data_IF_633993400708
#
_entry.id   IF_633993400708
#
_cell.length_a   1.000
_cell.length_b   1.000
_cell.length_c   1.000
_cell.angle_alpha   90.00
_cell.angle_beta   90.00
_cell.angle_gamma   90.00
#
_symmetry.space_group_name_H-M   'P 1'
#
loop_
_entity.id
_entity.type
_entity.pdbx_description
1 polymer ?
#
# COMPACT_ATOMS: atom_id res chain seq x y z
N UNK A 1 -10.96 62.63 25.59
CA UNK A 1 -9.80 61.63 26.35
C UNK A 1 -9.97 60.38 25.43
N UNK A 2 -9.71 59.61 24.67
CA UNK A 2 -9.70 58.47 24.08
C UNK A 2 -9.13 57.17 24.90
N UNK A 3 -10.15 56.45 25.99
CA UNK A 3 -9.65 55.58 26.34
C UNK A 3 -9.64 53.92 25.38
N UNK A 4 -8.98 53.72 24.70
CA UNK A 4 -8.30 52.26 23.90
C UNK A 4 -8.96 51.35 24.93
N UNK A 5 -9.62 50.23 24.16
CA UNK A 5 -9.92 48.94 24.64
C UNK A 5 -9.04 48.46 24.14
N UNK A 6 -8.01 47.43 25.11
CA UNK A 6 -7.33 46.12 24.88
C UNK A 6 -7.99 45.06 24.83
N UNK A 7 -8.23 44.03 23.83
CA UNK A 7 -8.95 42.79 24.04
C UNK A 7 -7.53 41.95 23.91
N UNK A 8 -7.58 41.40 25.30
CA UNK A 8 -6.96 40.39 25.60
C UNK A 8 -6.68 38.97 24.91
N UNK A 9 -5.74 38.72 23.93
CA UNK A 9 -5.75 37.22 23.17
C UNK A 9 -5.18 36.41 24.31
N UNK A 10 -6.22 35.62 25.07
CA UNK A 10 -5.46 34.43 25.39
C UNK A 10 -4.70 33.40 24.87
N UNK A 11 -3.59 33.69 24.15
CA UNK A 11 -2.52 33.19 24.33
C UNK A 11 -2.51 31.64 25.08
N UNK A 12 -3.67 30.38 24.88
CA UNK A 12 -3.06 29.53 25.81
C UNK A 12 -1.70 28.68 25.15
N UNK A 13 -0.42 29.08 25.81
CA UNK A 13 1.04 28.06 25.58
C UNK A 13 0.25 26.43 26.20
N UNK A 14 0.29 26.02 24.54
CA UNK A 14 0.19 24.57 25.11
C UNK A 14 1.79 24.10 25.16
N UNK A 15 2.50 23.87 26.29
CA UNK A 15 3.62 22.97 26.75
C UNK A 15 3.50 21.58 26.01
N UNK A 16 3.46 21.47 24.74
CA UNK A 16 4.10 19.89 24.78
C UNK A 16 5.10 19.59 24.88
N UNK A 17 5.62 18.90 25.94
CA UNK A 17 6.76 18.35 26.23
C UNK A 17 7.44 17.73 25.04
N UNK A 18 8.86 18.32 24.56
CA UNK A 18 9.55 17.99 23.25
C UNK A 18 9.77 16.65 24.08
N UNK A 19 9.09 15.56 23.08
CA UNK A 19 9.62 14.37 23.05
C UNK A 19 11.07 14.00 22.45
N UNK A 20 11.99 13.96 22.94
CA UNK A 20 13.18 13.71 22.39
C UNK A 20 13.45 12.24 22.41
N UNK A 21 12.90 11.49 21.11
CA UNK A 21 13.08 9.93 21.19
C UNK A 21 14.17 9.78 19.72
N UNK A 22 15.12 9.69 19.81
CA UNK A 22 16.05 9.85 18.61
C UNK A 22 16.30 8.14 18.84
N UNK A 23 15.05 7.41 17.78
CA UNK A 23 15.13 6.50 17.62
C UNK A 23 16.34 4.98 16.55
N UNK A 24 17.12 6.33 16.52
CA UNK A 24 17.98 5.46 15.85
C UNK A 24 19.08 6.57 15.90
N UNK A 25 20.97 6.53 15.92
CA UNK A 25 21.94 7.27 15.38
C UNK A 25 22.10 6.91 14.22
N UNK A 26 22.42 8.60 13.21
CA UNK A 26 22.86 8.29 11.81
C UNK A 26 24.57 8.85 11.81
N UNK A 27 25.01 7.61 11.93
CA UNK A 27 26.62 8.11 11.16
C UNK A 27 27.08 8.72 9.78
N UNK A 28 27.71 10.04 9.74
CA UNK A 28 27.70 10.33 8.38
C UNK A 28 29.00 9.57 8.19
N UNK A 29 29.12 8.62 7.25
CA UNK A 29 30.04 8.43 6.74
C UNK A 29 30.58 8.73 5.29
N UNK A 30 31.32 9.40 5.65
CA UNK A 30 32.03 10.18 4.52
C UNK A 30 30.95 11.26 3.43
N UNK A 31 31.12 11.62 2.43
CA UNK A 31 30.07 12.11 1.93
C UNK A 31 30.61 12.38 0.34
N UNK A 32 29.66 11.58 -0.54
CA UNK A 32 30.03 10.99 -1.64
C UNK A 32 28.96 12.34 -2.30
N UNK A 33 30.24 13.73 -2.83
CA UNK A 33 29.70 14.65 -2.98
C UNK A 33 29.90 14.92 -4.53
N UNK A 34 29.21 14.43 -5.38
CA UNK A 34 29.41 13.87 -6.41
C UNK A 34 28.67 15.62 -8.11
N UNK A 35 28.68 16.45 -6.73
CA UNK A 35 27.90 17.81 -7.78
C UNK A 35 27.00 17.83 -8.38
N UNK A 36 26.00 17.00 -7.96
CA UNK A 36 24.89 16.74 -8.93
C UNK A 36 23.91 17.97 -8.42
N UNK A 37 22.85 17.97 -9.51
CA UNK A 37 21.98 18.57 -9.05
C UNK A 37 20.82 18.84 -8.10
N UNK A 38 20.28 19.39 -7.30
CA UNK A 38 19.37 19.08 -6.20
C UNK A 38 18.17 18.21 -6.94
N UNK A 39 17.35 17.23 -5.95
CA UNK A 39 16.09 16.65 -6.81
C UNK A 39 14.96 17.60 -6.18
N UNK A 40 14.10 16.98 -7.01
CA UNK A 40 12.46 17.57 -6.85
C UNK A 40 11.78 17.19 -5.52
N UNK A 41 12.56 16.49 -4.98
CA UNK A 41 12.12 15.88 -3.57
C UNK A 41 10.65 15.40 -3.33
N UNK A 42 10.39 14.64 -4.21
CA UNK A 42 8.68 14.01 -4.20
C UNK A 42 8.82 12.35 -3.39
N UNK A 43 10.07 11.73 -3.51
CA UNK A 43 10.46 10.32 -3.33
C UNK A 43 11.02 9.99 -1.96
N UNK A 44 10.79 9.30 -1.07
CA UNK A 44 11.60 8.33 -0.46
C UNK A 44 11.62 7.01 -0.85
N UNK A 45 12.80 6.82 -1.50
CA UNK A 45 12.86 5.27 -2.25
C UNK A 45 13.78 4.38 -0.93
N UNK A 46 12.76 2.79 -0.56
CA UNK A 46 13.20 1.86 -0.26
C UNK A 46 13.63 0.64 -0.94
N UNK A 47 14.98 0.09 -0.73
CA UNK A 47 15.67 -0.66 -1.12
C UNK A 47 16.59 -1.96 -0.32
N UNK A 48 16.54 -2.74 -0.84
CA UNK A 48 17.53 -3.99 -0.44
C UNK A 48 18.60 -4.09 -0.81
N UNK A 49 20.04 -4.52 -0.31
CA UNK A 49 21.12 -4.38 -0.66
C UNK A 49 21.38 -5.96 -1.85
N UNK A 50 20.59 -6.55 -1.54
CA UNK A 50 20.65 -8.09 -2.23
C UNK A 50 21.94 -8.96 -2.12
N UNK A 51 22.80 -8.28 -0.89
CA UNK A 51 23.91 -9.25 -0.84
C UNK A 51 23.78 -9.69 0.54
N UNK A 52 23.80 -11.08 0.63
CA UNK A 52 23.05 -11.62 1.92
C UNK A 52 24.64 -11.17 3.09
N UNK A 53 24.36 -11.21 3.94
CA UNK A 53 25.47 -11.25 5.33
C UNK A 53 27.05 -10.27 4.77
N UNK A 54 26.54 -9.31 3.73
CA UNK A 54 28.04 -8.31 3.12
C UNK A 54 28.42 -7.67 4.52
N UNK A 55 27.22 -6.94 5.35
CA UNK A 55 27.39 -6.82 6.61
C UNK A 55 27.19 -4.72 5.87
N UNK A 56 26.55 -3.99 7.07
CA UNK A 56 26.66 -2.95 6.67
C UNK A 56 27.91 -1.51 6.29
N UNK A 57 29.01 -2.11 7.08
CA UNK A 57 30.18 -1.72 6.77
C UNK A 57 30.79 -1.71 5.30
N UNK A 58 30.48 -2.97 4.77
CA UNK A 58 30.98 -3.13 3.42
C UNK A 58 30.02 -2.93 2.48
N UNK A 59 28.85 -2.47 2.78
CA UNK A 59 28.00 -1.97 1.32
C UNK A 59 27.94 -0.61 1.85
N UNK A 60 28.32 0.49 2.75
CA UNK A 60 28.86 1.72 3.09
C UNK A 60 29.82 1.97 2.43
N UNK A 61 30.94 1.66 2.75
CA UNK A 61 32.49 1.63 2.11
C UNK A 61 32.21 1.07 0.53
N UNK A 62 31.91 0.23 -0.26
CA UNK A 62 31.81 -0.47 -1.31
C UNK A 62 31.32 1.03 -1.96
N UNK A 63 29.90 1.83 -1.75
CA UNK A 63 29.32 3.26 -2.11
C UNK A 63 30.64 3.79 -2.63
N UNK A 64 30.99 4.39 -0.87
CA UNK A 64 31.89 5.33 -0.97
C UNK A 64 33.22 5.03 -2.07
N UNK A 65 33.55 4.09 -2.15
CA UNK A 65 34.58 3.85 -2.42
C UNK A 65 34.30 3.23 -4.63
N UNK A 66 33.55 2.74 -4.55
CA UNK A 66 32.84 2.51 -5.79
C UNK A 66 31.58 3.08 -6.94
N UNK A 67 31.32 3.62 -6.34
CA UNK A 67 29.63 4.44 -7.03
C UNK A 67 30.26 5.43 -8.15
N UNK A 68 31.17 5.72 -8.62
CA UNK A 68 31.71 6.02 -9.98
C UNK A 68 32.03 5.20 -11.15
N UNK A 69 32.55 3.87 -10.52
CA UNK A 69 32.45 2.69 -11.38
C UNK A 69 31.67 1.85 -11.51
N UNK A 70 30.46 1.74 -10.79
CA UNK A 70 29.38 1.03 -10.36
C UNK A 70 28.03 1.98 -10.99
N UNK A 71 28.51 3.12 -11.12
CA UNK A 71 27.11 3.92 -11.80
C UNK A 71 25.97 4.48 -10.39
N UNK A 72 26.68 3.75 -8.90
CA UNK A 72 24.94 3.49 -8.40
C UNK A 72 25.54 3.48 -7.21
N UNK A 73 24.66 4.37 -6.54
CA UNK A 73 24.98 4.82 -4.89
C UNK A 73 23.33 5.30 -4.37
N UNK A 74 23.29 5.02 -2.90
CA UNK A 74 22.27 5.81 -2.42
C UNK A 74 22.85 6.67 -1.06
N UNK A 75 22.03 7.47 -0.34
CA UNK A 75 21.70 8.09 0.64
C UNK A 75 22.34 7.14 1.73
N UNK A 76 21.99 6.07 2.27
CA UNK A 76 21.91 5.45 3.06
C UNK A 76 22.06 4.07 3.35
N UNK A 77 22.65 3.32 4.07
CA UNK A 77 22.57 1.76 4.67
C UNK A 77 22.30 1.64 5.74
N UNK A 78 20.78 0.87 5.99
CA UNK A 78 20.26 0.45 7.68
C UNK A 78 21.02 -1.20 7.91
N UNK A 79 21.72 -1.20 8.75
CA UNK A 79 22.34 -2.95 8.97
C UNK A 79 23.15 -2.82 10.02
N UNK A 80 23.50 -3.89 10.55
CA UNK A 80 24.59 -4.10 11.58
C UNK A 80 24.17 -4.03 13.11
N UNK A 81 22.60 -4.43 13.12
CA UNK A 81 22.13 -4.19 14.46
C UNK A 81 21.34 -2.59 14.67
N UNK A 82 21.01 -2.03 13.76
CA UNK A 82 20.10 -0.65 13.72
C UNK A 82 20.64 0.26 13.61
N UNK A 83 21.78 0.22 13.11
CA UNK A 83 22.76 1.30 12.60
C UNK A 83 22.43 2.10 11.28
N UNK A 84 22.42 3.41 11.40
CA UNK A 84 21.86 4.18 9.69
C UNK A 84 23.42 4.70 9.48
N UNK A 85 23.76 4.28 8.50
CA UNK A 85 25.23 4.85 7.70
C UNK A 85 24.75 5.58 6.64
N UNK A 86 24.82 7.28 6.88
CA UNK A 86 24.42 8.12 5.77
C UNK A 86 26.21 8.53 4.89
N UNK A 87 26.10 8.29 3.87
CA UNK A 87 26.99 8.17 2.92
C UNK A 87 26.82 9.45 2.02
N UNK A 88 25.75 9.92 1.26
CA UNK A 88 25.62 11.03 0.82
C UNK A 88 24.55 11.92 0.93
N UNK A 89 24.76 13.31 0.74
CA UNK A 89 23.58 14.16 1.26
C UNK A 89 22.06 13.85 0.79
N UNK A 90 21.28 14.53 1.35
CA UNK A 90 19.98 14.38 1.11
C UNK A 90 19.38 15.32 0.12
N UNK A 91 18.56 15.19 -0.74
CA UNK A 91 18.16 16.06 -1.63
C UNK A 91 19.30 16.68 -3.11
N UNK A 92 20.68 16.02 -2.86
CA UNK A 92 21.33 15.64 -4.00
C UNK A 92 20.64 14.28 -4.54
N UNK A 93 20.57 14.05 -6.63
CA UNK A 93 20.71 12.82 -7.05
C UNK A 93 21.24 11.79 -6.46
N UNK A 94 21.01 10.96 -6.14
CA UNK A 94 21.63 9.34 -5.87
C UNK A 94 21.33 8.40 -7.09
N UNK A 95 21.89 7.50 -7.82
CA UNK A 95 22.33 6.58 -8.54
C UNK A 95 21.45 5.37 -8.65
N UNK A 96 20.50 5.26 -7.46
CA UNK A 96 20.57 4.04 -6.75
C UNK A 96 18.89 3.33 -7.46
N UNK A 97 17.86 4.34 -8.67
CA UNK A 97 16.14 4.15 -8.56
C UNK A 97 16.11 4.29 -9.76
N UNK A 98 17.20 4.54 -10.95
CA UNK A 98 16.77 5.23 -12.38
C UNK A 98 15.93 6.43 -12.37
N UNK A 99 15.00 6.37 -13.37
CA UNK A 99 14.19 7.34 -13.44
C UNK A 99 13.65 8.24 -12.42
N UNK A 100 13.69 7.34 -10.95
CA UNK A 100 13.51 7.88 -10.09
C UNK A 100 14.58 8.93 -9.20
N UNK A 101 15.59 8.84 -10.14
CA UNK A 101 16.75 9.33 -9.16
C UNK A 101 16.62 11.14 -9.27
N UNK A 102 16.29 11.69 -10.02
CA UNK A 102 15.81 13.14 -10.21
C UNK A 102 14.76 13.82 -9.00
N UNK A 103 13.77 12.82 -8.66
CA UNK A 103 12.89 12.98 -7.57
C UNK A 103 12.74 12.42 -6.28
N UNK A 104 14.25 11.60 -6.14
CA UNK A 104 14.68 11.13 -4.63
C UNK A 104 14.68 12.06 -3.85
N UNK A 105 14.02 12.56 -2.82
CA UNK A 105 14.93 13.64 -1.58
C UNK A 105 16.03 12.42 -1.01
N UNK A 106 16.08 11.07 -0.39
CA UNK A 106 16.84 10.01 -0.09
C UNK A 106 16.29 8.50 -0.81
N UNK A 107 17.46 8.29 -0.91
CA UNK A 107 17.49 6.34 -1.17
C UNK A 107 18.07 5.71 0.05
N UNK A 108 17.34 4.68 0.34
CA UNK A 108 18.43 4.04 1.46
C UNK A 108 18.17 2.36 1.52
N UNK A 109 19.35 2.19 1.47
CA UNK A 109 19.64 0.37 1.49
C UNK A 109 19.51 -0.40 2.88
N UNK A 110 18.49 -1.05 2.72
CA UNK A 110 18.55 -2.45 3.53
C UNK A 110 19.33 -3.65 3.52
N UNK A 111 20.43 -3.42 4.84
CA UNK A 111 21.86 -4.40 4.32
C UNK A 111 21.04 -5.92 4.81
N UNK A 112 21.45 -6.78 3.80
CA UNK A 112 20.40 -8.32 4.13
C UNK A 112 21.71 -8.94 5.48
N UNK A 113 21.07 -9.64 5.97
CA UNK A 113 21.84 -10.21 6.72
C UNK A 113 21.19 -11.91 6.97
N UNK A 114 21.53 -12.73 7.80
CA UNK A 114 20.24 -14.05 8.12
C UNK A 114 20.51 -13.90 9.43
N UNK A 115 20.79 -12.76 9.97
CA UNK A 115 20.50 -12.74 11.78
C UNK A 115 19.95 -12.32 11.85
N UNK A 116 18.61 -13.33 12.43
CA UNK A 116 17.13 -12.70 13.08
C UNK A 116 17.11 -11.51 13.95
N UNK A 117 17.79 -11.41 14.96
CA UNK A 117 18.10 -10.44 16.17
C UNK A 117 18.77 -9.36 15.71
N UNK A 118 19.73 -9.41 14.53
CA UNK A 118 20.12 -8.17 14.19
C UNK A 118 19.06 -7.69 13.32
N UNK A 119 18.45 -8.44 11.92
CA UNK A 119 17.39 -7.93 11.38
C UNK A 119 15.98 -7.38 12.11
N UNK A 120 15.78 -7.57 12.95
CA UNK A 120 15.02 -7.36 13.87
C UNK A 120 15.10 -5.90 14.22
N UNK A 121 15.63 -5.09 14.56
CA UNK A 121 16.78 -3.77 15.01
C UNK A 121 17.04 -3.23 13.66
N UNK A 122 17.61 -3.75 12.41
CA UNK A 122 17.71 -3.11 10.71
C UNK A 122 16.39 -2.60 10.56
N UNK A 123 15.36 -3.35 10.48
CA UNK A 123 14.14 -3.50 10.01
C UNK A 123 13.27 -2.80 10.70
N UNK A 124 13.47 -2.05 11.99
CA UNK A 124 13.54 -1.19 12.57
C UNK A 124 13.63 0.13 12.62
N UNK A 125 15.20 0.55 12.52
CA UNK A 125 15.98 1.55 12.30
C UNK A 125 15.14 2.24 10.73
N UNK A 126 15.19 1.14 9.68
CA UNK A 126 15.13 1.38 8.43
C UNK A 126 13.64 1.87 8.27
N UNK A 127 12.43 1.32 8.94
CA UNK A 127 10.80 1.58 9.17
C UNK A 127 10.96 3.15 9.71
N UNK A 128 12.00 3.76 10.71
CA UNK A 128 12.05 4.84 11.15
C UNK A 128 12.54 5.99 10.34
N UNK A 129 13.71 5.49 9.74
CA UNK A 129 14.27 6.47 8.79
C UNK A 129 13.43 6.79 7.88
N UNK A 130 13.02 6.07 6.57
CA UNK A 130 12.31 6.37 5.66
C UNK A 130 10.97 7.28 6.47
N UNK A 131 10.36 6.95 7.87
CA UNK A 131 9.18 8.04 8.04
C UNK A 131 10.08 9.37 8.53
N UNK A 132 11.17 9.44 9.30
CA UNK A 132 11.99 10.93 9.35
C UNK A 132 12.34 11.43 7.84
N UNK A 133 13.14 10.63 7.28
CA UNK A 133 13.08 11.18 5.97
C UNK A 133 11.94 11.64 5.24
N UNK A 134 10.66 10.99 5.08
CA UNK A 134 9.32 11.43 4.78
C UNK A 134 9.24 12.91 5.40
N UNK A 135 8.97 12.91 6.73
CA UNK A 135 8.61 14.13 7.26
C UNK A 135 9.27 15.72 6.87
N UNK A 136 10.94 15.21 6.76
CA UNK A 136 11.67 16.28 5.91
C UNK A 136 11.43 16.71 4.88
N UNK A 137 10.55 16.05 4.00
CA UNK A 137 9.78 16.50 2.51
C UNK A 137 8.69 17.14 2.61
N UNK A 138 7.68 16.65 3.73
CA UNK A 138 6.42 16.83 4.18
C UNK A 138 5.46 16.27 3.08
N UNK A 139 5.85 14.71 3.13
CA UNK A 139 4.81 13.60 2.05
C UNK A 139 4.32 12.94 3.47
N UNK A 140 3.14 11.76 2.12
CA UNK A 140 2.93 11.00 3.55
C UNK A 140 3.91 9.80 3.69
N UNK A 141 3.94 8.92 4.38
CA UNK A 141 3.67 7.49 4.76
C UNK A 141 2.89 6.20 4.21
N UNK A 142 2.16 7.10 3.01
CA UNK A 142 1.67 5.98 1.93
C UNK A 142 2.75 5.01 1.10
N UNK A 143 2.87 3.90 1.70
CA UNK A 143 3.81 2.86 0.22
C UNK A 143 3.28 2.42 -1.10
N UNK A 144 4.09 3.02 -1.74
CA UNK A 144 3.82 2.51 -3.23
C UNK A 144 2.63 3.10 -3.90
N UNK A 145 1.75 3.98 -2.92
CA UNK A 145 0.57 4.87 -3.58
C UNK A 145 0.81 5.19 -5.07
N UNK A 146 -0.05 5.07 -5.85
CA UNK A 146 -0.22 5.65 -6.97
C UNK A 146 0.16 7.15 -7.08
N UNK A 147 0.22 8.35 -6.19
CA UNK A 147 0.17 9.24 -6.24
C UNK A 147 1.97 9.28 -6.72
N UNK A 148 2.20 10.57 -6.97
CA UNK A 148 3.98 10.92 -7.47
C UNK A 148 4.49 11.50 -6.48
N UNK A 149 4.29 11.44 -5.38
CA UNK A 149 4.69 11.72 -4.39
C UNK A 149 4.79 10.66 -2.79
N UNK A 150 5.64 10.29 -1.80
CA UNK A 150 5.74 9.63 -0.55
C UNK A 150 6.78 8.72 -0.59
N UNK A 151 6.66 7.45 -0.09
CA UNK A 151 7.21 6.72 -0.04
C UNK A 151 7.13 5.21 -0.92
N UNK A 152 8.44 5.23 -1.76
CA UNK A 152 8.12 4.27 -2.87
C UNK A 152 9.34 3.00 -2.78
N UNK A 153 8.72 1.80 -3.16
CA UNK A 153 9.92 0.82 -3.06
C UNK A 153 10.44 1.06 -4.85
N UNK A 154 11.65 0.12 -4.88
CA UNK A 154 12.67 0.22 -6.33
C UNK A 154 11.37 -0.66 -6.71
N UNK A 155 10.69 -1.44 -6.60
CA UNK A 155 9.64 -2.49 -7.38
C UNK A 155 8.45 -1.32 -7.96
N UNK A 156 8.09 -0.57 -7.62
CA UNK A 156 6.77 0.38 -7.66
C UNK A 156 7.79 1.51 -8.73
N UNK A 157 9.41 1.54 -8.09
CA UNK A 157 10.25 2.55 -9.79
C UNK A 157 9.69 1.51 -11.20
N UNK A 158 10.45 0.12 -10.54
CA UNK A 158 10.28 -0.13 -11.94
C UNK A 158 8.98 -0.21 -13.07
N UNK A 159 8.08 -1.10 -11.96
CA UNK A 159 6.35 -0.63 -12.22
C UNK A 159 5.79 0.58 -12.70
N UNK A 160 6.10 1.95 -12.83
CA UNK A 160 5.96 2.61 -12.84
C UNK A 160 6.67 3.81 -13.58
N UNK A 161 7.91 3.95 -13.79
CA UNK A 161 9.17 4.64 -14.59
C UNK A 161 9.75 4.17 -15.17
N UNK A 162 9.84 2.79 -14.83
CA UNK A 162 10.83 2.01 -15.95
C UNK A 162 11.77 1.08 -15.10
N UNK A 163 12.67 0.53 -15.39
CA UNK A 163 13.51 -0.37 -14.76
C UNK A 163 13.26 -2.17 -14.47
N UNK A 164 14.08 -3.14 -13.98
CA UNK A 164 14.21 -4.15 -13.63
C UNK A 164 14.52 -5.08 -12.37
N UNK A 165 14.39 -3.34 -11.60
CA UNK A 165 14.68 -4.29 -9.99
C UNK A 165 13.01 -4.38 -9.22
N UNK A 166 13.32 -5.32 -8.14
CA UNK A 166 12.33 -5.62 -7.63
C UNK A 166 12.17 -5.44 -5.95
N UNK A 167 13.39 -5.20 -5.27
CA UNK A 167 13.59 -4.73 -3.56
C UNK A 167 12.83 -4.03 -2.95
N UNK A 168 12.49 -3.86 -2.18
CA UNK A 168 13.10 -4.31 -0.70
C UNK A 168 12.00 -5.90 -0.31
N UNK A 169 10.90 -6.34 -1.18
CA UNK A 169 9.79 -7.67 -0.71
C UNK A 169 10.06 -8.69 -0.82
N UNK A 170 11.06 -9.25 -2.02
CA UNK A 170 11.49 -10.53 -1.76
C UNK A 170 12.50 -10.67 -0.44
N UNK A 171 13.52 -9.46 0.07
CA UNK A 171 13.98 -9.80 0.72
C UNK A 171 13.02 -9.71 2.49
N UNK A 172 12.18 -8.40 2.25
CA UNK A 172 11.21 -8.42 3.80
C UNK A 172 10.39 -9.60 3.50
N UNK A 173 9.95 -10.59 2.48
CA UNK A 173 8.94 -11.31 2.73
C UNK A 173 9.81 -12.45 3.33
N UNK A 174 11.12 -13.04 2.83
CA UNK A 174 12.08 -13.94 3.69
C UNK A 174 12.24 -13.73 5.17
N UNK A 175 11.77 -12.43 5.77
CA UNK A 175 11.86 -12.35 7.55
C UNK A 175 10.22 -12.61 7.78
N UNK A 176 9.43 -13.24 7.04
CA UNK A 176 8.09 -12.60 7.10
C UNK A 176 6.92 -11.49 7.44
N UNK A 177 8.30 -10.00 7.03
CA UNK A 177 7.34 -8.89 6.34
C UNK A 177 6.87 -8.67 4.47
N UNK A 178 5.41 -8.45 4.96
CA UNK A 178 4.57 -8.90 3.61
C UNK A 178 4.96 -7.10 3.40
N UNK A 179 4.56 -6.40 2.17
CA UNK A 179 4.29 -5.27 1.34
C UNK A 179 2.65 -4.33 2.85
N UNK A 180 1.91 -5.40 3.10
CA UNK A 180 0.88 -5.05 4.37
C UNK A 180 1.25 -4.63 5.96
N UNK A 181 2.54 -5.10 5.82
CA UNK A 181 3.03 -5.00 7.08
C UNK A 181 4.23 -3.81 6.93
N UNK A 182 4.50 -3.86 5.90
CA UNK A 182 5.75 -2.71 6.08
C UNK A 182 5.13 -1.53 5.73
N UNK A 183 3.90 -1.30 4.87
CA UNK A 183 3.07 -0.18 4.59
C UNK A 183 2.65 0.15 5.93
N UNK A 184 2.21 -0.19 7.13
CA UNK A 184 1.58 -0.67 8.04
C UNK A 184 2.65 0.22 9.59
N UNK A 185 4.13 -0.48 9.21
CA UNK A 185 4.64 -0.05 9.84
C UNK A 185 5.59 0.84 9.62
N UNK A 186 5.66 1.62 8.77
CA UNK A 186 5.75 3.08 8.00
C UNK A 186 4.42 4.25 8.31
N UNK A 187 3.86 3.56 8.81
CA UNK A 187 2.17 4.37 9.57
C UNK A 187 2.40 4.31 11.00
N UNK A 188 2.91 3.44 11.34
CA UNK A 188 3.30 3.36 12.86
C UNK A 188 4.65 4.32 13.60
N UNK A 189 5.71 3.51 12.80
CA UNK A 189 6.61 3.38 13.21
C UNK A 189 7.10 2.01 14.24
N UNK A 190 8.19 1.84 14.70
CA UNK A 190 8.83 0.66 15.65
C UNK A 190 9.92 1.21 16.42
N UNK A 191 9.78 0.56 17.49
CA UNK A 191 10.78 0.30 18.46
C UNK A 191 12.35 0.35 18.30
N UNK A 192 13.00 1.02 18.84
CA UNK A 192 14.74 0.60 18.07
C UNK A 192 15.18 -0.53 18.51
N UNK A 193 14.71 -1.34 19.33
CA UNK A 193 15.12 -2.66 19.89
C UNK A 193 14.50 -3.71 19.16
N UNK A 194 13.81 -3.23 18.06
CA UNK A 194 12.99 -5.05 17.54
C UNK A 194 12.23 -5.35 17.99
N UNK A 195 11.50 -5.38 19.31
CA UNK A 195 10.77 -5.74 19.93
C UNK A 195 9.38 -5.44 19.46
N UNK A 196 8.68 -6.76 19.78
CA UNK A 196 7.35 -7.07 19.04
C UNK A 196 6.45 -6.25 19.98
N UNK A 197 6.09 -4.86 19.31
CA UNK A 197 5.36 -3.71 19.64
C UNK A 197 4.02 -4.71 20.12
N UNK A 198 3.47 -4.77 21.20
CA UNK A 198 2.21 -4.77 21.76
C UNK A 198 1.58 -3.62 21.38
N UNK A 199 1.02 -4.02 19.90
CA UNK A 199 0.57 -2.01 19.94
C UNK A 199 -0.52 -2.23 20.41
N UNK A 200 -0.01 -1.44 21.75
CA UNK A 200 -1.43 -0.99 22.42
C UNK A 200 -1.59 0.85 21.49
N UNK A 201 -3.24 0.81 21.29
CA UNK A 201 -3.14 2.06 20.28
C UNK A 201 -2.92 3.33 20.82
N UNK A 202 -1.73 3.44 19.88
CA UNK A 202 -1.41 4.80 20.14
C UNK A 202 -2.46 6.31 19.34
N UNK A 203 -2.70 6.98 19.81
CA UNK A 203 -3.89 7.83 18.53
C UNK A 203 -3.59 7.93 17.47
N UNK A 204 -5.06 7.63 17.38
CA UNK A 204 -5.38 7.15 15.74
C UNK A 204 -5.57 8.22 14.82
N UNK A 205 -4.85 7.52 13.51
CA UNK A 205 -4.95 8.63 12.33
C UNK A 205 -6.25 8.39 12.33
N UNK A 206 -6.90 9.22 11.30
CA UNK A 206 -8.55 8.75 10.88
C UNK A 206 -8.82 7.60 10.11
N UNK A 207 -9.87 6.61 10.27
CA UNK A 207 -10.36 5.50 9.41
C UNK A 207 -10.53 6.52 7.88
N UNK A 208 -9.24 5.65 7.26
CA UNK A 208 -9.84 6.04 5.88
C UNK A 208 -10.62 5.36 5.43
N UNK A 209 -11.39 4.05 5.79
CA UNK A 209 -12.90 3.62 5.15
C UNK A 209 -13.65 3.46 6.31
N UNK A 210 -15.11 3.10 5.98
CA UNK A 210 -16.03 3.31 7.08
C UNK A 210 -16.77 2.14 6.61
N UNK A 211 -17.42 1.56 7.81
CA UNK A 211 -18.24 0.05 7.52
C UNK A 211 -19.85 1.21 6.54
N UNK A 212 -20.31 -0.34 5.36
CA UNK A 212 -21.35 0.02 4.74
C UNK A 212 -20.71 0.46 3.42
N UNK A 213 -19.10 0.84 3.35
CA UNK A 213 -18.59 0.92 2.25
C UNK A 213 -18.11 0.23 1.46
N UNK A 214 -17.89 -0.03 -0.11
CA UNK A 214 -17.43 -1.19 -1.11
C UNK A 214 -16.26 -0.73 -1.45
N UNK A 215 -15.68 -1.94 -0.63
CA UNK A 215 -14.00 -1.67 -1.49
C UNK A 215 -13.11 -3.15 -2.37
N UNK A 216 -12.53 -2.56 -3.08
CA UNK A 216 -11.55 -3.46 -3.92
C UNK A 216 -10.64 -3.72 -2.92
N UNK A 217 -10.35 -5.00 -2.37
CA UNK A 217 -8.82 -5.38 -2.40
C UNK A 217 -7.79 -5.80 -2.91
N UNK A 218 -6.60 -6.04 -2.75
CA UNK A 218 -5.47 -7.11 -3.32
C UNK A 218 -4.85 -8.26 -1.82
N UNK A 219 -5.61 -7.76 -0.72
CA UNK A 219 -4.69 -9.15 0.02
C UNK A 219 -6.20 -9.01 1.01
N UNK A 220 -6.27 -10.17 1.80
CA UNK A 220 -7.25 -10.47 2.82
C UNK A 220 -6.75 -12.06 3.86
N UNK A 221 -7.76 -11.75 4.79
CA UNK A 221 -6.92 -12.81 5.77
C UNK A 221 -8.14 -13.74 6.56
N UNK A 222 -8.35 -15.08 6.49
CA UNK A 222 -9.77 -15.83 7.18
C UNK A 222 -9.77 -15.59 8.32
N UNK A 223 -8.52 -15.62 9.42
CA UNK A 223 -8.84 -15.03 10.76
C UNK A 223 -8.17 -13.99 10.74
N UNK A 224 -8.82 -13.06 11.61
CA UNK A 224 -8.55 -11.42 12.13
C UNK A 224 -7.36 -11.41 12.97
N UNK A 225 -6.45 -12.27 13.51
CA UNK A 225 -5.06 -12.66 13.91
C UNK A 225 -4.42 -13.70 12.89
N UNK A 226 -4.46 -13.67 11.75
CA UNK A 226 -3.88 -14.88 11.07
C UNK A 226 -3.03 -13.95 10.44
N UNK A 227 -1.33 -14.60 10.85
CA UNK A 227 -0.07 -14.49 10.30
C UNK A 227 0.02 -13.81 9.14
N UNK A 228 0.83 -13.10 8.28
CA UNK A 228 0.82 -12.26 7.69
C UNK A 228 1.18 -13.58 5.99
N UNK A 229 1.71 -14.61 6.26
CA UNK A 229 2.18 -15.27 5.80
C UNK A 229 1.23 -16.29 5.41
N UNK A 230 -0.06 -16.14 5.72
CA UNK A 230 -1.56 -16.57 5.54
C UNK A 230 -2.76 -16.05 4.80
N UNK A 231 -1.81 -14.04 4.16
CA UNK A 231 -2.65 -14.07 3.22
C UNK A 231 -3.24 -14.65 2.10
N UNK A 232 -3.75 -14.34 1.47
CA UNK A 232 -4.58 -14.82 0.90
C UNK A 232 -4.43 -13.70 -0.66
N UNK A 233 -4.14 -13.60 -1.62
CA UNK A 233 -3.62 -12.48 -2.40
C UNK A 233 -5.21 -12.80 -3.13
N UNK A 234 -5.78 -11.35 -3.91
CA UNK A 234 -7.15 -11.13 -3.52
C UNK A 234 -7.53 -12.01 -5.15
N UNK A 235 -6.54 -11.94 -5.94
CA UNK A 235 -6.40 -12.58 -7.69
C UNK A 235 -6.73 -14.21 -7.54
N UNK A 236 -6.53 -14.74 -6.49
CA UNK A 236 -6.77 -16.20 -6.43
C UNK A 236 -8.23 -15.95 -5.84
N UNK A 237 -8.94 -15.50 -5.27
CA UNK A 237 -10.39 -15.62 -4.87
C UNK A 237 -11.24 -15.01 -5.83
N UNK A 238 -12.72 -15.59 -5.58
CA UNK A 238 -13.68 -15.58 -6.44
C UNK A 238 -13.68 -13.92 -6.77
N UNK A 239 -13.90 -12.82 -6.18
CA UNK A 239 -13.88 -11.74 -5.93
C UNK A 239 -12.61 -10.76 -5.61
N UNK A 240 -12.30 -9.85 -5.91
CA UNK A 240 -11.27 -8.93 -5.58
C UNK A 240 -11.99 -7.70 -4.75
N UNK A 241 -13.58 -7.59 -4.48
CA UNK A 241 -14.59 -6.90 -4.14
C UNK A 241 -15.49 -6.95 -3.39
N UNK A 242 -15.89 -5.73 -1.91
CA UNK A 242 -16.62 -6.45 -0.96
C UNK A 242 -16.80 -5.39 -0.06
N UNK A 243 -17.66 -5.43 1.23
CA UNK A 243 -18.35 -4.57 1.60
C UNK A 243 -17.73 -4.97 3.37
N UNK A 244 -17.62 -3.24 3.50
CA UNK A 244 -16.77 -3.37 5.00
C UNK A 244 -18.20 -3.45 5.94
N UNK A 245 -18.50 -4.76 6.71
CA UNK A 245 -19.82 -4.97 7.23
C UNK A 245 -19.21 -4.88 8.71
N UNK A 246 -17.72 -4.58 9.25
CA UNK A 246 -17.57 -4.61 10.88
C UNK A 246 -16.32 -3.43 10.37
N UNK A 247 -15.41 -3.19 11.18
CA UNK A 247 -14.49 -2.37 11.95
C UNK A 247 -14.35 -3.06 13.32
N UNK A 248 -12.93 -3.85 13.34
CA UNK A 248 -12.84 -4.76 14.74
C UNK A 248 -12.64 -4.24 15.10
N UNK A 249 -13.26 -3.93 16.79
CA UNK A 249 -12.96 -2.75 17.97
C UNK A 249 -11.70 -3.59 18.77
N UNK A 250 -11.13 -2.81 18.93
CA UNK A 250 -9.35 -3.15 19.94
C UNK A 250 -8.63 -3.69 19.04
N UNK A 251 -8.55 -3.30 17.23
CA UNK A 251 -7.97 -3.43 16.66
C UNK A 251 -7.62 -2.48 15.34
N UNK A 252 -6.53 -2.12 14.92
CA UNK A 252 -6.59 -0.84 14.49
C UNK A 252 -6.36 -0.86 13.13
N UNK A 253 -7.77 -0.50 12.46
CA UNK A 253 -7.92 -0.10 10.94
C UNK A 253 -8.21 -1.69 10.27
N UNK A 254 -8.90 -2.61 10.75
CA UNK A 254 -9.07 -4.27 10.41
C UNK A 254 -10.47 -4.24 9.88
N UNK A 255 -10.89 -4.47 9.24
CA UNK A 255 -12.49 -4.61 8.31
C UNK A 255 -12.58 -6.07 8.83
N UNK A 256 -13.59 -6.51 8.51
CA UNK A 256 -14.41 -7.62 8.19
C UNK A 256 -15.20 -7.38 6.85
N UNK A 257 -14.65 -8.25 5.86
CA UNK A 257 -15.05 -7.82 4.78
C UNK A 257 -16.11 -8.74 4.12
N UNK A 258 -17.36 -8.74 3.66
CA UNK A 258 -17.99 -9.55 3.23
C UNK A 258 -18.43 -9.34 1.95
N UNK A 259 -18.99 -10.53 0.97
CA UNK A 259 -19.74 -10.14 0.02
C UNK A 259 -21.04 -10.98 0.03
N UNK A 260 -21.86 -10.05 -0.53
CA UNK A 260 -23.86 -10.38 0.27
C UNK A 260 -23.77 -11.19 1.09
N UNK A 261 -23.01 -11.22 2.05
CA UNK A 261 -23.80 -11.46 3.90
C UNK A 261 -22.62 -12.91 3.96
N UNK A 262 -21.93 -13.09 2.76
CA UNK A 262 -20.43 -14.14 3.36
C UNK A 262 -19.61 -13.94 3.43
N UNK A 263 -18.47 -13.99 4.43
CA UNK A 263 -17.45 -13.62 4.79
C UNK A 263 -16.62 -13.60 3.47
N UNK A 264 -15.75 -12.70 3.65
CA UNK A 264 -14.70 -13.04 2.88
C UNK A 264 -12.76 -13.15 3.36
N UNK A 265 -13.28 -12.77 4.37
CA UNK A 265 -12.31 -12.51 5.46
C UNK A 265 -12.03 -10.88 6.02
N UNK A 266 -11.07 -10.87 6.69
CA UNK A 266 -10.44 -9.41 7.39
C UNK A 266 -9.39 -8.46 6.52
N UNK A 267 -9.21 -6.98 6.28
CA UNK A 267 -8.48 -6.37 5.33
C UNK A 267 -8.50 -5.32 6.40
N UNK A 268 -6.64 -4.70 6.21
CA UNK A 268 -6.78 -3.28 6.75
C UNK A 268 -6.42 -2.30 5.33
N UNK A 269 -6.22 -1.15 6.25
CA UNK A 269 -6.51 0.25 5.18
C UNK A 269 -5.10 -0.44 3.99
N UNK A 270 -4.12 -1.34 4.20
CA UNK A 270 -2.71 -1.31 2.97
C UNK A 270 -3.44 -2.36 2.60
N UNK A 271 -4.40 -3.17 3.13
CA UNK A 271 -4.85 -4.33 2.16
C UNK A 271 -5.84 -3.98 0.66
N UNK A 272 -6.52 -2.86 1.55
CA UNK A 272 -7.57 -2.55 0.35
C UNK A 272 -7.30 -1.04 -0.40
N UNK A 273 -7.35 -1.28 -1.91
CA UNK A 273 -6.59 -1.03 -2.98
C UNK A 273 -7.36 0.89 -3.31
N UNK A 274 -8.70 0.57 -2.85
CA UNK A 274 -9.40 1.56 -3.38
C UNK A 274 -11.07 1.43 -2.91
N UNK A 275 -11.93 2.58 -2.66
CA UNK A 275 -13.51 2.71 -2.35
C UNK A 275 -13.44 2.07 -4.14
N UNK A 276 -14.71 1.13 -4.50
CA UNK A 276 -14.99 0.27 -5.19
C UNK A 276 -16.23 1.34 -5.81
N UNK A 277 -16.73 2.36 -5.22
CA UNK A 277 -18.16 3.16 -5.29
C UNK A 277 -17.47 4.15 -5.80
N UNK A 278 -16.06 4.53 -6.15
CA UNK A 278 -15.59 5.85 -6.51
C UNK A 278 -14.53 5.54 -7.73
N UNK A 279 -14.21 4.41 -8.11
CA UNK A 279 -13.05 3.81 -9.26
C UNK A 279 -13.88 4.24 -10.40
N UNK A 280 -12.91 5.39 -11.29
CA UNK A 280 -13.46 5.69 -12.42
C UNK A 280 -12.98 4.56 -13.19
N UNK A 281 -13.80 4.23 -13.44
CA UNK A 281 -13.52 2.66 -14.56
C UNK A 281 -12.63 2.88 -16.04
N UNK A 282 -11.34 2.59 -16.13
CA UNK A 282 -11.05 2.00 -17.42
C UNK A 282 -10.20 0.80 -17.70
N UNK A 283 -10.77 0.10 -18.40
CA UNK A 283 -11.07 -0.08 -19.67
C UNK A 283 -12.27 -1.21 -19.22
N UNK A 284 -13.79 -1.57 -19.67
CA UNK A 284 -14.77 -2.37 -19.35
C UNK A 284 -14.24 -3.52 -19.85
N UNK A 285 -14.30 -4.79 -18.80
CA UNK A 285 -13.84 -6.32 -18.34
C UNK A 285 -15.01 -6.63 -19.54
N UNK A 286 -14.66 -8.02 -20.06
CA UNK A 286 -16.21 -8.07 -20.71
C UNK A 286 -16.22 -10.16 -20.09
N UNK A 287 -17.29 -9.80 -19.75
CA UNK A 287 -17.73 -11.24 -19.79
C UNK A 287 -18.80 -11.97 -20.46
N UNK A 288 -18.31 -13.60 -20.91
CA UNK A 288 -18.92 -14.04 -21.74
C UNK A 288 -20.11 -15.10 -20.99
N UNK A 289 -21.36 -15.12 -21.26
CA UNK A 289 -22.44 -16.05 -21.16
C UNK A 289 -21.94 -17.34 -21.53
N UNK A 290 -21.94 -18.18 -20.08
CA UNK A 290 -21.59 -19.80 -20.10
C UNK A 290 -23.19 -20.84 -19.82
N UNK A 291 -23.67 -20.13 -19.76
CA UNK A 291 -25.00 -21.02 -19.42
C UNK A 291 -26.20 -21.07 -20.67
N UNK A 292 -26.82 -22.27 -20.97
CA UNK A 292 -27.71 -22.60 -21.98
C UNK A 292 -28.74 -21.97 -22.57
N UNK A 293 -29.21 -21.26 -20.86
CA UNK A 293 -30.69 -20.41 -21.15
C UNK A 293 -30.52 -19.02 -21.25
N UNK A 294 -29.88 -18.83 -21.21
CA UNK A 294 -29.21 -17.25 -21.49
C UNK A 294 -29.00 -16.63 -20.17
N UNK A 295 -29.26 -15.06 -20.35
CA UNK A 295 -28.90 -14.49 -19.09
C UNK A 295 -30.09 -13.13 -19.15
N UNK A 296 -31.32 -13.04 -17.71
CA UNK A 296 -31.84 -11.83 -18.19
C UNK A 296 -31.45 -10.69 -17.87
N UNK A 297 -30.94 -9.32 -18.20
CA UNK A 297 -30.52 -8.35 -18.46
C UNK A 297 -31.69 -7.59 -17.64
N UNK A 298 -31.14 -6.49 -16.68
CA UNK A 298 -31.79 -5.50 -15.63
C UNK A 298 -31.68 -4.35 -16.03
N UNK A 299 -32.59 -3.90 -16.61
CA UNK A 299 -32.55 -1.99 -16.59
C UNK A 299 -32.55 -0.95 -14.99
N UNK A 300 -31.88 -0.01 -15.23
CA UNK A 300 -31.38 0.70 -13.89
C UNK A 300 -31.06 0.10 -12.83
N UNK A 301 -31.25 -1.12 -12.26
CA UNK A 301 -31.13 -1.40 -11.15
C UNK A 301 -30.48 -3.10 -10.88
N UNK A 302 -29.14 -3.36 -10.45
CA UNK A 302 -28.69 -4.90 -10.03
C UNK A 302 -29.64 -5.64 -9.09
N UNK A 303 -31.29 -6.12 -9.72
CA UNK A 303 -32.01 -6.49 -8.80
C UNK A 303 -32.72 -7.50 -10.11
N UNK A 304 -33.34 -8.78 -9.45
CA UNK A 304 -34.27 -9.31 -10.15
C UNK A 304 -35.47 -8.98 -9.95
N UNK A 305 -36.29 -7.95 -9.37
CA UNK A 305 -37.20 -7.50 -9.80
C UNK A 305 -37.21 -5.94 -10.12
N UNK A 306 -35.98 -5.72 -11.06
CA UNK A 306 -35.71 -4.42 -12.04
C UNK A 306 -36.70 -4.61 -13.19
N UNK A 307 -36.58 -4.07 -14.25
CA UNK A 307 -37.17 -3.90 -15.42
C UNK A 307 -36.28 -5.07 -16.32
N UNK A 308 -37.21 -5.75 -17.05
CA UNK A 308 -36.45 -6.87 -17.75
C UNK A 308 -35.67 -5.84 -19.18
N UNK A 309 -34.50 -5.89 -19.30
CA UNK A 309 -33.77 -5.33 -20.57
C UNK A 309 -33.87 -6.07 -22.08
N UNK A 310 -33.61 -6.88 -21.50
CA UNK A 310 -33.61 -8.19 -22.50
C UNK A 310 -33.23 -9.77 -22.06
N UNK A 311 -32.82 -10.28 -22.78
CA UNK A 311 -32.76 -11.74 -22.84
C UNK A 311 -30.91 -12.18 -23.72
N UNK A 312 -30.44 -12.53 -23.17
CA UNK A 312 -29.04 -12.52 -24.11
C UNK A 312 -28.60 -14.29 -23.82
N UNK A 313 -28.31 -14.96 -25.13
CA UNK A 313 -28.02 -15.93 -25.00
C UNK A 313 -26.69 -16.70 -24.89
N UNK A 314 -26.06 -17.75 -24.74
CA UNK A 314 -24.64 -18.24 -24.85
C UNK A 314 -24.09 -17.94 -25.24
N UNK A 315 -22.61 -17.75 -25.39
CA UNK A 315 -21.72 -16.81 -26.03
C UNK A 315 -21.72 -15.12 -25.97
N UNK A 316 -22.97 -14.79 -25.63
CA UNK A 316 -22.93 -12.99 -25.64
C UNK A 316 -22.27 -12.62 -25.16
N UNK A 317 -21.46 -11.35 -25.26
CA UNK A 317 -20.38 -10.85 -24.40
C UNK A 317 -21.16 -9.30 -23.80
N UNK A 318 -20.86 -9.06 -22.44
CA UNK A 318 -21.16 -8.16 -21.34
C UNK A 318 -19.97 -7.63 -20.71
N UNK A 319 -19.71 -5.84 -21.70
CA UNK A 319 -18.92 -5.33 -21.39
C UNK A 319 -19.54 -4.63 -19.83
N UNK A 320 -19.01 -4.75 -18.66
CA UNK A 320 -18.88 -4.31 -17.59
C UNK A 320 -17.98 -3.36 -16.85
N UNK A 321 -18.66 -2.82 -16.00
CA UNK A 321 -17.44 -1.60 -15.19
C UNK A 321 -17.87 -1.34 -14.19
N UNK A 322 -18.80 -2.27 -13.37
CA UNK A 322 -19.04 -2.57 -12.01
C UNK A 322 -19.31 -3.76 -11.57
N UNK A 323 -19.25 -4.19 -10.49
CA UNK A 323 -19.71 -5.25 -9.63
C UNK A 323 -20.70 -4.88 -8.64
N UNK A 324 -21.91 -5.97 -8.36
CA UNK A 324 -23.08 -5.19 -7.36
C UNK A 324 -23.34 -6.41 -6.45
N UNK A 325 -24.16 -6.38 -5.72
CA UNK A 325 -24.27 -7.81 -5.07
C UNK A 325 -26.31 -7.28 -5.40
N UNK A 326 -26.92 -8.74 -5.01
CA UNK A 326 -28.23 -8.13 -4.59
C UNK A 326 -28.75 -9.35 -4.89
N UNK A 327 -30.30 -8.95 -4.44
CA UNK A 327 -31.72 -10.37 -4.32
C UNK A 327 -30.27 -11.94 -4.37
N UNK A 328 -29.43 -12.18 -3.70
CA UNK A 328 -28.42 -13.30 -3.39
C UNK A 328 -28.01 -13.77 -4.70
N UNK A 329 -27.55 -13.21 -5.75
CA UNK A 329 -26.84 -13.01 -6.56
C UNK A 329 -25.53 -11.75 -6.95
N UNK A 330 -24.56 -11.97 -7.72
CA UNK A 330 -23.30 -11.00 -8.12
C UNK A 330 -24.19 -10.64 -9.68
N UNK A 331 -24.15 -9.37 -9.46
CA UNK A 331 -24.73 -8.55 -10.95
C UNK A 331 -23.47 -8.18 -11.17
N UNK A 332 -22.76 -7.75 -12.24
CA UNK A 332 -22.06 -6.72 -13.29
C UNK A 332 -22.82 -6.15 -14.47
N UNK A 333 -22.36 -4.83 -14.21
CA UNK A 333 -23.19 -3.19 -13.77
C UNK A 333 -22.38 -2.86 -15.24
N UNK A 334 -22.90 -2.73 -16.21
CA UNK A 334 -22.88 -1.84 -17.24
C UNK A 334 -22.91 -1.06 -18.05
N UNK A 335 -22.65 -0.06 -19.30
CA UNK A 335 -24.08 0.60 -20.04
C UNK A 335 -23.80 0.32 -21.42
N UNK A 336 -25.15 0.70 -22.56
CA UNK A 336 -25.37 0.34 -23.39
C UNK A 336 -25.14 1.76 -24.72
N UNK A 337 -25.08 1.43 -25.93
CA UNK A 337 -24.61 2.52 -26.84
C UNK A 337 -24.99 3.84 -26.37
N UNK A 338 -26.15 4.15 -25.77
CA UNK A 338 -27.17 4.85 -25.68
C UNK A 338 -26.96 5.75 -24.26
N UNK A 339 -26.10 5.07 -23.17
CA UNK A 339 -25.87 5.22 -21.45
C UNK A 339 -26.55 5.02 -20.83
N UNK A 340 -27.49 3.74 -21.40
CA UNK A 340 -28.73 3.23 -20.53
C UNK A 340 -27.81 2.33 -19.66
N UNK A 341 -28.42 2.42 -18.03
CA UNK A 341 -27.89 1.52 -17.45
C UNK A 341 -28.18 -0.63 -17.28
N UNK A 342 -27.28 -1.38 -17.29
CA UNK A 342 -27.66 -2.60 -17.52
C UNK A 342 -26.88 -3.36 -16.39
N UNK A 343 -27.66 -4.38 -15.95
CA UNK A 343 -27.33 -5.05 -14.61
C UNK A 343 -27.37 -7.01 -15.37
N UNK A 344 -26.30 -7.55 -15.07
CA UNK A 344 -26.63 -8.94 -15.76
C UNK A 344 -25.93 -9.83 -14.50
N UNK A 345 -26.88 -10.70 -13.84
CA UNK A 345 -27.19 -11.73 -12.49
C UNK A 345 -26.09 -12.98 -13.49
N UNK A 346 -24.75 -13.15 -13.06
CA UNK A 346 -23.80 -14.07 -13.34
C UNK A 346 -23.28 -15.46 -12.24
N UNK A 347 -24.62 -15.45 -11.39
CA UNK A 347 -24.12 -16.62 -10.78
C UNK A 347 -24.86 -16.32 -9.40
N UNK A 348 -25.30 -17.22 -8.45
CA UNK A 348 -25.50 -17.13 -6.75
C UNK A 348 -24.47 -15.96 -5.87
N UNK A 349 -24.67 -15.40 -5.12
CA UNK A 349 -23.47 -15.10 -4.52
C UNK A 349 -23.21 -16.05 -3.44
N UNK A 350 -22.86 -17.38 -3.21
CA UNK A 350 -22.34 -18.45 -2.42
C UNK A 350 -20.87 -18.70 -2.68
N UNK A 351 -20.21 -18.05 -3.30
CA UNK A 351 -18.44 -17.85 -2.98
C UNK A 351 -18.37 -19.19 -3.46
N UNK A 352 -18.93 -20.04 -4.56
CA UNK A 352 -18.13 -20.99 -5.67
C UNK A 352 -18.28 -20.24 -6.90
N UNK A 353 -17.12 -20.59 -7.13
CA UNK A 353 -16.59 -19.83 -8.70
C UNK A 353 -17.16 -20.85 -9.65
N UNK A 354 -16.95 -22.06 -9.51
CA UNK A 354 -18.20 -23.29 -10.51
C UNK A 354 -19.63 -22.97 -10.71
N UNK A 355 -19.93 -22.00 -9.46
CA UNK A 355 -21.65 -21.27 -9.84
C UNK A 355 -21.91 -20.22 -10.78
N UNK A 356 -20.31 -19.62 -10.97
CA UNK A 356 -20.49 -18.90 -12.36
C UNK A 356 -21.59 -19.14 -13.63
N UNK A 357 -22.29 -18.15 -13.96
CA UNK A 357 -22.83 -18.64 -15.83
C UNK A 357 -21.94 -18.23 -16.68
N UNK A 358 -20.68 -17.97 -16.45
CA UNK A 358 -19.83 -17.69 -18.13
C UNK A 358 -18.26 -17.52 -17.19
N UNK A 359 -17.36 -16.89 -17.92
CA UNK A 359 -16.22 -16.71 -17.73
C UNK A 359 -15.98 -15.00 -18.04
N UNK A 360 -15.03 -14.17 -17.64
CA UNK A 360 -14.53 -13.21 -17.60
C UNK A 360 -15.01 -12.56 -16.65
N UNK A 361 -15.87 -12.85 -15.65
CA UNK A 361 -15.64 -12.40 -13.98
C UNK A 361 -14.66 -12.29 -13.12
#
# INVERSE_FOLDING_TARGET
MKKKILVGALVALFFMPAINVDAYQVETRGNINAGWPSTVNRYIIAHDTANMDAGVENEANNMLNNWQRQEAFTQYVVGGGGRVLQVAENGRIAWGAGDANPYAHAQVELANTSNKAMFKKDYAAYVNLLRDLARQINVTFDLDDPTGYGIKTHLWVTNNLGGNHTDPYGYLASWGISKAQFAQDLQTGLPEDGSEVIVNPGKPNQPKYKVGQHVRFTTIYKNPDAPIEQHINANTLWTQVGTITQKLNGRKNLYRIENSGKLLGYANDGDIAELWENSKPTPAKTFTIGVSEGIVLRNGAPSLLAPVYGVWPKGSTFKYDSVRVADGYVFLGGSDVNGTRIYIPVGPNDGNPSNTWGTGY
#
